data_IF_668885313826
#
_entry.id   IF_668885313826
#
_cell.length_a   1.000
_cell.length_b   1.000
_cell.length_c   1.000
_cell.angle_alpha   90.00
_cell.angle_beta   90.00
_cell.angle_gamma   90.00
#
_symmetry.space_group_name_H-M   'P 1'
#
loop_
_entity.id
_entity.type
_entity.pdbx_description
1 polymer ?
#
# COMPACT_ATOMS: atom_id res chain seq x y z
N UNK A 1 6.08 -4.44 -5.28
CA UNK A 1 5.33 -4.35 -6.71
C UNK A 1 5.31 -4.63 -8.55
N UNK A 2 4.64 -4.94 -8.61
CA UNK A 2 4.90 -4.97 -10.31
C UNK A 2 4.37 -4.35 -11.64
N UNK A 3 4.05 -3.67 -12.41
CA UNK A 3 3.72 -3.80 -13.45
C UNK A 3 4.18 -4.74 -14.37
N UNK A 4 3.21 -5.35 -15.55
CA UNK A 4 3.00 -5.31 -16.95
C UNK A 4 2.95 -4.85 -17.89
N UNK A 5 3.68 -4.59 -18.91
CA UNK A 5 3.88 -4.22 -19.97
C UNK A 5 2.32 -5.02 -20.98
N UNK A 6 1.70 -4.18 -21.63
CA UNK A 6 0.89 -5.16 -22.78
C UNK A 6 1.18 -4.55 -23.63
N UNK A 7 0.90 -5.22 -25.07
CA UNK A 7 0.80 -4.30 -26.72
C UNK A 7 1.98 -3.69 -26.65
N UNK A 8 0.51 -2.25 -27.09
CA UNK A 8 1.72 -1.01 -27.33
C UNK A 8 2.37 -0.43 -26.40
N UNK A 9 2.24 -1.11 -24.92
CA UNK A 9 2.69 -0.43 -23.53
C UNK A 9 4.21 -0.71 -23.24
N UNK A 10 4.55 -2.12 -24.28
CA UNK A 10 6.08 -2.24 -23.89
C UNK A 10 7.17 -1.34 -24.50
N UNK A 11 6.54 -0.47 -25.72
CA UNK A 11 7.39 0.45 -26.44
C UNK A 11 7.44 1.90 -25.46
N UNK A 12 6.94 1.76 -24.38
CA UNK A 12 7.35 2.94 -23.36
C UNK A 12 7.50 2.72 -22.15
N UNK A 13 8.25 2.40 -21.83
CA UNK A 13 8.72 1.79 -20.36
C UNK A 13 8.55 3.51 -19.63
N UNK A 14 8.84 4.03 -19.70
CA UNK A 14 8.93 5.64 -19.18
C UNK A 14 7.15 6.17 -18.60
N UNK A 15 6.26 5.28 -19.56
CA UNK A 15 4.73 5.55 -18.39
C UNK A 15 4.63 4.56 -16.70
N UNK A 16 5.19 3.43 -17.24
CA UNK A 16 5.39 2.75 -16.07
C UNK A 16 6.26 3.17 -14.79
N UNK A 17 7.29 3.99 -15.91
CA UNK A 17 8.19 4.71 -14.59
C UNK A 17 7.58 5.83 -13.82
N UNK A 18 6.92 6.53 -14.39
CA UNK A 18 5.97 7.94 -14.16
C UNK A 18 5.04 7.28 -13.01
N UNK A 19 4.29 6.06 -13.36
CA UNK A 19 3.21 5.52 -12.02
C UNK A 19 4.18 5.09 -11.57
N UNK A 20 4.90 4.49 -11.28
CA UNK A 20 6.08 4.10 -9.77
C UNK A 20 6.24 4.92 -9.26
N UNK A 21 6.61 5.98 -10.11
CA UNK A 21 7.06 7.38 -8.99
C UNK A 21 5.99 7.94 -8.20
N UNK A 22 4.78 8.47 -8.99
CA UNK A 22 3.51 8.58 -8.49
C UNK A 22 3.26 7.47 -6.86
N UNK A 23 3.36 6.48 -6.95
CA UNK A 23 3.21 5.16 -6.11
C UNK A 23 3.98 5.65 -4.94
N UNK A 24 5.58 5.38 -5.78
CA UNK A 24 6.28 6.01 -4.14
C UNK A 24 6.04 7.47 -3.61
N UNK A 25 5.65 8.57 -4.17
CA UNK A 25 5.00 9.47 -3.68
C UNK A 25 4.30 9.15 -2.24
N UNK A 26 3.13 8.72 -2.65
CA UNK A 26 1.71 8.33 -2.42
C UNK A 26 2.00 7.16 -0.65
N UNK A 27 3.16 6.67 -0.99
CA UNK A 27 3.56 5.21 0.31
C UNK A 27 4.60 5.70 1.16
N UNK A 28 4.97 7.32 0.95
CA UNK A 28 5.86 7.84 1.40
C UNK A 28 5.85 7.58 2.86
N UNK A 29 4.50 7.99 3.84
CA UNK A 29 4.18 8.07 5.00
C UNK A 29 3.68 6.59 5.47
N UNK A 30 3.64 5.67 4.81
CA UNK A 30 3.28 4.05 5.26
C UNK A 30 4.75 3.36 5.23
N UNK A 31 5.60 3.98 4.31
CA UNK A 31 6.99 2.95 4.14
C UNK A 31 7.77 3.90 2.94
N UNK A 32 8.86 3.01 2.86
CA UNK A 32 9.95 3.36 1.38
C UNK A 32 10.18 2.59 0.43
N UNK A 33 11.09 3.07 -0.68
CA UNK A 33 11.53 2.50 -1.63
C UNK A 33 12.78 1.65 -1.22
N UNK A 34 12.60 -0.14 -1.57
CA UNK A 34 13.59 -0.91 -0.92
C UNK A 34 14.47 -0.36 -2.29
N UNK A 35 13.86 -1.14 -3.54
CA UNK A 35 14.32 -0.70 -4.83
C UNK A 35 13.62 -0.20 -5.58
N UNK A 36 14.65 0.73 -6.31
CA UNK A 36 14.15 1.23 -7.50
C UNK A 36 13.27 0.61 -8.25
N UNK A 37 12.47 1.65 -9.33
CA UNK A 37 11.82 0.66 -10.60
C UNK A 37 12.95 0.28 -10.99
N UNK A 38 12.57 -1.02 -11.66
CA UNK A 38 13.65 -1.78 -12.73
C UNK A 38 12.71 -2.81 -13.62
N UNK A 39 13.39 -2.92 -14.89
CA UNK A 39 12.42 -3.33 -16.00
C UNK A 39 13.01 -4.38 -16.46
N UNK A 40 12.52 -5.74 -16.02
CA UNK A 40 12.79 -7.25 -16.22
C UNK A 40 12.04 -7.47 -17.45
N UNK A 41 12.22 -7.40 -18.57
CA UNK A 41 11.60 -8.11 -19.79
C UNK A 41 10.48 -7.06 -20.18
N UNK A 42 8.99 -7.99 -19.81
CA UNK A 42 7.87 -7.28 -20.17
C UNK A 42 7.15 -6.57 -18.82
N UNK A 43 8.24 -6.65 -17.70
CA UNK A 43 7.57 -6.10 -16.36
C UNK A 43 8.55 -5.34 -15.87
N UNK A 44 7.90 -4.69 -14.72
CA UNK A 44 8.77 -3.21 -14.37
C UNK A 44 8.51 -3.62 -13.10
N UNK A 45 9.54 -3.59 -12.19
CA UNK A 45 9.12 -4.12 -10.81
C UNK A 45 10.03 -3.16 -9.75
N UNK A 46 9.37 -2.95 -9.13
CA UNK A 46 9.60 -1.48 -7.27
C UNK A 46 9.70 -2.43 -6.13
N UNK A 47 10.05 -2.60 -5.44
CA UNK A 47 10.34 -3.46 -3.72
C UNK A 47 9.74 -2.14 -2.68
N UNK A 48 8.93 -2.00 -2.29
CA UNK A 48 8.48 -1.23 -0.88
C UNK A 48 8.85 -1.77 0.19
N UNK A 49 9.06 -1.12 0.98
CA UNK A 49 9.25 -1.89 2.72
C UNK A 49 8.78 -0.74 4.17
N UNK A 50 7.90 -1.41 4.72
CA UNK A 50 7.03 -0.61 5.85
C UNK A 50 7.85 -0.17 6.39
N UNK A 51 7.68 1.13 6.98
CA UNK A 51 8.44 1.71 8.12
C UNK A 51 8.40 1.13 9.45
N UNK A 52 7.10 0.60 9.74
CA UNK A 52 6.74 -0.34 10.86
C UNK A 52 6.44 -1.93 10.47
N UNK A 53 7.64 -2.52 11.30
CA UNK A 53 7.37 -3.96 11.03
C UNK A 53 6.21 -4.57 11.12
N UNK A 54 5.72 -5.91 10.05
CA UNK A 54 4.47 -6.67 10.69
C UNK A 54 3.99 -6.67 11.96
N UNK A 55 4.71 -7.06 12.63
CA UNK A 55 4.16 -7.06 14.48
C UNK A 55 3.41 -5.69 14.74
N UNK A 56 3.92 -5.06 14.16
CA UNK A 56 3.21 -3.44 14.78
C UNK A 56 1.82 -3.56 13.89
N UNK A 57 2.09 -3.21 12.24
CA UNK A 57 0.98 -3.24 11.23
C UNK A 57 -0.12 -4.31 11.84
N UNK A 58 0.15 -5.63 12.01
CA UNK A 58 -1.19 -6.46 12.31
C UNK A 58 -1.65 -6.37 13.63
N UNK A 59 -1.39 -5.49 14.77
CA UNK A 59 -1.48 -5.38 15.91
C UNK A 59 -2.13 -4.00 16.18
N UNK A 60 -1.51 -2.79 15.32
CA UNK A 60 -2.90 -1.10 15.08
C UNK A 60 -4.14 -2.05 14.07
N UNK A 61 -4.28 -2.90 13.10
CA UNK A 61 -5.50 -3.38 12.26
C UNK A 61 -6.39 -4.10 13.31
N UNK A 62 -5.68 -4.72 14.32
CA UNK A 62 -6.88 -5.21 15.54
C UNK A 62 -7.13 -4.66 16.78
N UNK A 63 -5.89 -3.44 16.92
CA UNK A 63 -6.44 -2.70 17.76
C UNK A 63 -7.39 -1.96 17.24
N UNK A 64 -7.46 -0.97 15.92
CA UNK A 64 -8.45 -0.51 15.30
C UNK A 64 -9.68 -0.91 14.95
N UNK A 65 -9.75 -1.91 14.59
CA UNK A 65 -11.06 -3.08 14.39
C UNK A 65 -11.76 -3.74 15.93
N UNK A 66 -10.65 -3.50 17.00
CA UNK A 66 -11.47 -3.75 18.73
C UNK A 66 -11.66 -2.16 18.91
N UNK A 67 -11.32 -0.94 18.63
CA UNK A 67 -11.95 0.15 19.19
C UNK A 67 -12.97 0.66 18.16
N UNK A 68 -13.17 0.08 16.88
CA UNK A 68 -14.42 0.55 16.40
C UNK A 68 -15.52 -0.55 16.41
N UNK A 69 -15.47 -1.55 17.30
CA UNK A 69 -16.44 -2.40 17.89
C UNK A 69 -16.97 -2.05 19.16
N UNK A 70 -16.05 -1.50 19.96
CA UNK A 70 -16.40 -0.96 21.47
C UNK A 70 -17.26 0.25 20.70
N UNK A 71 -16.88 1.25 19.96
CA UNK A 71 -17.58 1.98 19.61
C UNK A 71 -19.18 1.66 19.61
N UNK A 72 -19.10 1.21 18.70
CA UNK A 72 -20.31 0.46 17.67
C UNK A 72 -21.01 -0.26 19.12
N UNK A 73 -20.74 -0.58 20.18
CA UNK A 73 -21.28 -1.44 20.97
C UNK A 73 -21.63 -0.46 22.44
N UNK A 74 -20.69 0.58 22.52
CA UNK A 74 -21.32 1.73 23.42
C UNK A 74 -22.41 2.95 23.08
N UNK A 75 -22.39 2.81 21.50
CA UNK A 75 -23.41 3.72 21.25
C UNK A 75 -24.71 2.81 20.78
N UNK A 76 -24.90 1.62 20.30
CA UNK A 76 -25.74 0.94 20.35
C UNK A 76 -26.64 0.86 21.67
N UNK A 77 -25.86 0.73 23.03
CA UNK A 77 -26.05 0.74 24.66
C UNK A 77 -27.36 1.87 24.87
N UNK A 78 -26.65 3.05 24.40
CA UNK A 78 -26.92 4.44 24.66
C UNK A 78 -28.54 5.08 23.61
N UNK A 79 -28.94 4.45 22.81
CA UNK A 79 -29.89 4.17 21.95
C UNK A 79 -31.15 3.55 22.13
N UNK A 80 -31.08 2.76 23.63
CA UNK A 80 -31.54 1.51 24.11
C UNK A 80 -32.15 1.80 24.93
N UNK A 81 -31.92 3.01 25.83
CA UNK A 81 -32.19 3.63 27.06
C UNK A 81 -33.22 5.04 27.32
#
# INVERSE_FOLDING_TARGET
>A
ITIMFRGREQSRPELGLRLLAKLAEDVTELGFVEATPKQDGRNMIMVLAPHRKKSDVAKDAAKDAARERETVEDLSAAESA
#
